data_IF_362635461236
#
_entry.id   IF_362635461236
#
_cell.length_a   1.000
_cell.length_b   1.000
_cell.length_c   1.000
_cell.angle_alpha   90.00
_cell.angle_beta   90.00
_cell.angle_gamma   90.00
#
_symmetry.space_group_name_H-M   'P 1'
#
loop_
_entity.id
_entity.type
_entity.pdbx_description
1 polymer ?
#
# COMPACT_ATOMS: atom_id res chain seq x y z
N UNK A 1 2.89 -19.22 -10.05
CA UNK A 1 2.09 -19.74 -9.45
C UNK A 1 0.99 -18.66 -10.58
N UNK A 2 -1.35 -19.25 -10.48
CA UNK A 2 -1.76 -18.18 -11.08
C UNK A 2 -1.91 -17.10 -9.81
N UNK A 3 -1.49 -15.84 -10.12
CA UNK A 3 -1.61 -14.71 -8.68
C UNK A 3 -0.30 -15.02 -7.86
N UNK A 4 0.63 -15.00 -8.42
CA UNK A 4 1.45 -14.90 -7.62
C UNK A 4 2.42 -13.54 -7.49
N UNK A 5 2.03 -12.88 -9.03
CA UNK A 5 1.99 -11.53 -8.95
C UNK A 5 1.30 -10.70 -7.83
N UNK A 6 0.22 -10.95 -7.71
CA UNK A 6 -0.45 -10.20 -6.60
C UNK A 6 -0.69 -11.18 -5.06
N UNK A 7 0.77 -11.55 -5.48
CA UNK A 7 0.86 -12.23 -3.40
C UNK A 7 -0.21 -12.50 -2.93
N UNK A 8 -0.92 -13.62 -3.73
CA UNK A 8 -2.21 -14.00 -3.31
C UNK A 8 -1.71 -15.27 -2.24
N UNK A 9 -2.94 -15.22 -0.98
CA UNK A 9 -2.87 -16.53 -0.09
C UNK A 9 -2.63 -17.88 -0.72
N UNK A 10 -1.83 -18.40 -0.39
CA UNK A 10 -1.12 -20.18 -0.81
C UNK A 10 -0.69 -20.26 -2.39
N UNK A 11 -0.17 -18.94 -3.14
CA UNK A 11 -0.41 -18.70 -4.71
C UNK A 11 1.79 -18.53 -4.45
N UNK A 12 2.49 -18.84 -3.10
CA UNK A 12 3.41 -18.36 -3.08
C UNK A 12 4.58 -19.57 -2.54
N UNK A 13 5.07 -20.32 -3.28
CA UNK A 13 5.68 -21.54 -2.92
C UNK A 13 7.09 -21.08 -1.75
N UNK A 14 7.10 -22.04 -0.89
CA UNK A 14 7.97 -21.59 0.47
C UNK A 14 9.65 -22.06 0.04
N UNK A 15 9.84 -22.76 -0.84
CA UNK A 15 10.77 -23.00 -1.62
C UNK A 15 11.79 -21.50 -2.12
N UNK A 16 10.55 -21.33 -3.02
CA UNK A 16 10.78 -19.80 -3.60
C UNK A 16 11.13 -18.31 -2.87
N UNK A 17 10.32 -18.35 -1.89
CA UNK A 17 10.50 -17.22 -1.19
C UNK A 17 11.03 -16.83 -0.03
N UNK A 18 11.13 -18.18 1.25
CA UNK A 18 11.72 -18.10 2.17
C UNK A 18 13.06 -17.72 2.38
N UNK A 19 13.49 -16.54 3.07
CA UNK A 19 14.46 -15.32 2.95
C UNK A 19 14.68 -14.46 2.59
N UNK A 20 13.51 -14.14 1.46
CA UNK A 20 13.55 -13.35 -0.10
C UNK A 20 13.01 -12.32 0.63
N UNK A 21 13.30 -10.99 0.27
CA UNK A 21 12.20 -9.47 0.06
C UNK A 21 11.45 -10.17 -1.41
N UNK A 22 10.19 -9.92 -1.25
CA UNK A 22 9.15 -9.86 -2.27
C UNK A 22 8.37 -8.96 -3.19
N UNK A 23 8.60 -8.47 -4.25
CA UNK A 23 7.65 -7.60 -5.33
C UNK A 23 6.38 -8.63 -5.13
N UNK A 24 5.53 -7.61 -5.03
CA UNK A 24 3.94 -7.61 -5.49
C UNK A 24 3.37 -6.54 -6.05
N UNK A 25 2.81 -6.58 -7.08
CA UNK A 25 1.91 -5.86 -7.91
C UNK A 25 0.71 -5.59 -7.06
N UNK A 26 0.50 -4.22 -7.12
CA UNK A 26 -0.80 -3.85 -6.27
C UNK A 26 -2.18 -3.82 -6.73
N UNK A 27 -3.45 -4.80 -6.05
CA UNK A 27 -4.37 -5.02 -6.92
C UNK A 27 -5.26 -6.28 -6.38
N UNK A 28 -6.37 -6.48 -6.54
CA UNK A 28 -6.73 -7.92 -6.70
C UNK A 28 -7.21 -7.90 -5.07
N UNK A 29 -6.07 -8.10 -4.34
CA UNK A 29 -6.45 -8.41 -2.90
C UNK A 29 -6.02 -6.89 -2.06
N UNK A 30 -6.34 -6.95 -0.89
CA UNK A 30 -5.88 -6.19 0.42
C UNK A 30 -4.16 -6.15 0.17
N UNK A 31 -3.76 -4.79 0.48
CA UNK A 31 -2.66 -4.65 0.20
C UNK A 31 -1.72 -5.08 1.58
N UNK A 32 -2.07 -5.07 2.64
CA UNK A 32 -1.77 -5.45 4.22
C UNK A 32 -1.92 -6.99 4.21
N UNK A 33 -3.00 -7.40 3.43
CA UNK A 33 -3.05 -9.52 3.27
C UNK A 33 -1.67 -9.92 2.48
N UNK A 34 -1.28 -9.20 1.78
CA UNK A 34 -0.11 -9.21 0.50
C UNK A 34 1.49 -9.35 1.31
N UNK A 35 1.00 -8.74 2.47
CA UNK A 35 2.43 -8.96 3.20
C UNK A 35 2.22 -9.75 4.78
N UNK A 36 1.37 -10.52 4.65
CA UNK A 36 1.02 -11.54 5.78
C UNK A 36 1.09 -13.03 4.86
N UNK A 37 0.60 -13.02 3.71
CA UNK A 37 1.06 -14.19 2.62
C UNK A 37 2.42 -14.31 2.72
N UNK A 38 3.32 -13.34 2.20
CA UNK A 38 4.71 -13.53 2.35
C UNK A 38 5.07 -13.67 3.55
N UNK A 39 4.70 -13.42 4.65
CA UNK A 39 4.89 -13.74 5.81
C UNK A 39 4.69 -14.94 6.04
N UNK A 40 3.61 -15.75 5.95
CA UNK A 40 3.54 -16.94 5.96
C UNK A 40 4.46 -17.74 5.31
N UNK A 41 4.90 -17.38 3.93
CA UNK A 41 5.48 -18.38 2.87
C UNK A 41 7.14 -18.25 3.49
N UNK A 42 7.49 -17.38 4.37
CA UNK A 42 8.70 -17.31 4.94
C UNK A 42 9.45 -16.02 4.80
N UNK A 43 8.88 -14.79 3.85
CA UNK A 43 9.74 -13.98 3.47
C UNK A 43 10.10 -12.96 4.17
N UNK A 44 11.20 -12.40 4.18
CA UNK A 44 11.66 -11.39 5.35
C UNK A 44 11.13 -10.07 4.99
N UNK A 45 10.80 -9.59 4.10
CA UNK A 45 10.00 -8.14 3.22
C UNK A 45 9.30 -8.16 2.36
N UNK A 46 8.87 -7.15 1.85
CA UNK A 46 7.80 -6.66 0.63
C UNK A 46 8.12 -5.23 0.14
N UNK A 47 8.24 -5.75 -1.43
CA UNK A 47 8.06 -4.15 -2.05
C UNK A 47 6.52 -4.30 -2.74
N UNK A 48 5.77 -3.42 -2.18
CA UNK A 48 4.19 -3.52 -3.13
C UNK A 48 4.47 -2.24 -4.42
N UNK A 49 4.59 -2.81 -5.66
CA UNK A 49 4.36 -1.92 -6.46
C UNK A 49 3.53 -1.51 -7.24
N UNK A 50 3.26 -0.09 -7.44
CA UNK A 50 1.71 0.45 -8.45
C UNK A 50 2.08 -0.41 -9.76
N UNK A 51 0.86 -0.61 -9.93
CA UNK A 51 0.40 -1.25 -11.60
C UNK A 51 0.08 0.46 -12.03
N UNK A 52 -0.16 0.38 -13.33
CA UNK A 52 -0.55 1.34 -14.58
C UNK A 52 -1.71 2.10 -14.07
N UNK A 53 -2.69 1.23 -13.23
CA UNK A 53 -3.73 1.86 -12.86
C UNK A 53 -3.69 2.62 -11.43
N UNK A 54 -2.59 2.19 -10.76
CA UNK A 54 -2.49 3.09 -9.38
C UNK A 54 -1.46 4.35 -9.73
N UNK A 55 -0.77 4.42 -10.76
CA UNK A 55 0.29 5.73 -11.01
C UNK A 55 1.17 5.46 -10.19
N UNK A 56 0.85 6.95 -9.87
CA UNK A 56 2.10 7.51 -8.65
C UNK A 56 1.68 7.93 -7.18
N UNK A 57 0.60 7.16 -6.98
CA UNK A 57 -0.50 7.26 -5.54
C UNK A 57 0.19 7.04 -4.40
N UNK A 58 0.40 7.07 -4.08
CA UNK A 58 1.37 7.37 -2.33
C UNK A 58 0.16 6.99 -1.04
N UNK A 59 -0.65 6.15 -1.31
CA UNK A 59 -1.82 5.71 0.14
C UNK A 59 -0.86 4.69 0.78
N UNK A 60 -0.05 4.84 1.79
CA UNK A 60 0.27 3.95 2.78
C UNK A 60 -0.68 2.71 3.51
N UNK A 61 -0.13 1.75 3.52
CA UNK A 61 -1.00 0.61 4.75
C UNK A 61 0.16 0.09 5.38
N UNK A 62 -0.13 -0.39 7.08
CA UNK A 62 0.55 -1.05 8.00
C UNK A 62 0.68 -2.52 6.84
N UNK A 63 1.77 -3.03 7.47
CA UNK A 63 2.61 -4.52 7.12
C UNK A 63 2.92 -5.10 7.98
N UNK A 64 2.28 -6.28 7.89
CA UNK A 64 3.24 -7.67 9.00
C UNK A 64 4.59 -7.43 8.85
N UNK A 65 5.19 -7.52 8.16
CA UNK A 65 6.80 -7.30 7.84
C UNK A 65 7.24 -5.91 7.21
N UNK A 66 8.41 -5.68 7.04
CA UNK A 66 8.86 -4.51 6.66
C UNK A 66 8.48 -4.37 5.33
N UNK A 67 8.02 -3.37 4.96
CA UNK A 67 7.78 -3.25 3.29
C UNK A 67 7.80 -1.56 2.96
N UNK A 68 7.64 -1.46 1.68
CA UNK A 68 7.75 -0.10 0.77
C UNK A 68 6.10 -0.37 -0.22
N UNK A 69 6.04 1.15 -0.47
CA UNK A 69 5.10 1.14 -1.70
C UNK A 69 6.12 1.92 -2.46
N UNK A 70 6.22 1.74 -3.49
CA UNK A 70 6.71 2.73 -4.76
C UNK A 70 5.91 2.91 -6.09
N UNK A 71 6.05 3.96 -6.82
CA UNK A 71 5.26 4.71 -8.17
C UNK A 71 5.37 3.28 -9.39
N UNK A 72 4.40 3.71 -9.80
CA UNK A 72 4.44 3.10 -11.13
C UNK A 72 5.48 3.04 -12.00
N UNK A 73 6.79 4.27 -11.72
CA UNK A 73 7.53 4.33 -12.77
C UNK A 73 8.86 3.78 -12.31
N UNK A 74 8.93 3.96 -10.80
CA UNK A 74 9.84 2.94 -9.98
C UNK A 74 9.51 1.65 -9.77
N UNK A 75 8.69 1.11 -10.49
CA UNK A 75 7.98 -0.21 -10.11
C UNK A 75 8.61 -0.91 -11.37
N UNK A 76 8.13 -0.13 -12.70
CA UNK A 76 8.93 -0.74 -13.93
C UNK A 76 10.37 -0.77 -13.86
N UNK A 77 11.08 0.34 -13.59
CA UNK A 77 12.43 0.23 -13.19
C UNK A 77 13.15 -1.04 -12.45
N UNK A 78 12.47 -0.92 -11.38
CA UNK A 78 12.82 -2.18 -10.18
C UNK A 78 12.63 -3.42 -10.78
N UNK A 79 11.08 -3.69 -11.45
CA UNK A 79 11.11 -4.88 -12.69
C UNK A 79 12.11 -5.82 -13.33
N UNK A 80 12.60 -4.28 -14.06
CA UNK A 80 13.96 -4.82 -15.32
C UNK A 80 15.34 -5.03 -14.57
N UNK A 81 15.73 -4.54 -13.51
CA UNK A 81 16.59 -4.59 -12.74
C UNK A 81 16.62 -6.52 -12.10
N UNK A 82 15.11 -6.57 -11.74
CA UNK A 82 15.38 -8.17 -11.22
C UNK A 82 15.38 -8.93 -12.17
N UNK A 83 14.66 -8.80 -13.19
CA UNK A 83 14.36 -9.92 -14.73
C UNK A 83 16.27 -9.88 -15.22
N UNK A 84 17.45 -8.67 -15.43
CA UNK A 84 18.48 -8.48 -15.57
C UNK A 84 19.37 -9.43 -14.68
N UNK A 85 19.11 -9.64 -13.61
CA UNK A 85 20.29 -9.56 -12.54
C UNK A 85 19.41 -11.11 -11.92
N UNK A 86 20.70 -11.74 -11.91
CA UNK A 86 20.97 -13.08 -11.55
C UNK A 86 20.88 -13.47 -9.94
N UNK A 87 21.52 -12.85 -9.64
CA UNK A 87 21.44 -12.50 -7.84
C UNK A 87 21.06 -11.05 -7.53
N UNK A 88 19.61 -10.52 -7.63
CA UNK A 88 18.92 -9.46 -7.57
C UNK A 88 19.42 -8.99 -5.56
N UNK A 89 19.50 -8.09 -5.27
CA UNK A 89 19.81 -7.70 -4.12
C UNK A 89 19.34 -6.36 -3.60
N UNK A 90 18.21 -5.88 -2.67
CA UNK A 90 17.70 -4.88 -2.44
C UNK A 90 18.15 -4.80 -0.26
N UNK A 91 17.82 -3.29 -0.45
CA UNK A 91 17.67 -2.86 0.88
C UNK A 91 16.80 -2.26 1.53
N UNK A 92 16.08 -2.30 2.07
CA UNK A 92 14.79 -1.44 2.78
C UNK A 92 15.70 -0.23 3.98
N UNK A 93 15.62 1.17 3.59
CA UNK A 93 16.08 1.95 4.72
C UNK A 93 14.89 2.69 5.29
N UNK A 94 14.93 2.50 6.76
CA UNK A 94 13.38 3.37 7.22
C UNK A 94 13.90 5.00 7.41
N UNK A 95 13.76 5.89 6.77
CA UNK A 95 14.57 7.43 6.32
C UNK A 95 13.46 7.67 7.50
N UNK A 96 12.42 7.82 8.64
CA UNK A 96 11.30 8.65 8.54
C UNK A 96 10.29 9.02 7.53
N UNK A 97 9.77 10.16 9.01
CA UNK A 97 8.54 11.02 7.83
C UNK A 97 9.46 12.27 7.46
N UNK A 98 9.34 12.82 6.06
CA UNK A 98 9.74 13.52 5.51
C UNK A 98 8.55 14.44 4.96
N UNK A 99 9.06 15.87 5.59
CA UNK A 99 7.95 16.65 5.28
C UNK A 99 8.55 17.90 4.40
N UNK A 100 7.99 19.07 4.04
CA UNK A 100 8.28 20.08 3.20
C UNK A 100 8.74 19.33 1.66
N UNK A 101 9.07 18.58 1.03
CA UNK A 101 8.84 17.68 -0.15
C UNK A 101 7.48 17.38 -0.47
N UNK A 102 7.31 17.55 -1.32
CA UNK A 102 5.76 16.82 -1.78
C UNK A 102 4.85 18.04 -2.70
N UNK A 103 4.34 17.53 -3.70
CA UNK A 103 3.15 17.58 -4.36
C UNK A 103 1.81 18.12 -3.73
N UNK A 104 2.18 17.71 -2.74
CA UNK A 104 0.77 18.66 -1.48
C UNK A 104 0.30 19.57 -1.67
N UNK A 105 -0.86 20.18 -2.16
CA UNK A 105 -1.99 19.19 -1.93
C UNK A 105 -2.32 18.83 -3.26
N UNK A 106 -2.90 17.43 -3.41
CA UNK A 106 -2.73 16.96 -4.81
C UNK A 106 -3.66 15.70 -4.37
N UNK A 107 -5.31 15.99 -5.37
CA UNK A 107 -6.52 15.09 -5.18
C UNK A 107 -6.11 13.96 -5.33
N UNK A 108 -6.19 12.92 -4.11
CA UNK A 108 -6.13 11.58 -4.19
C UNK A 108 -6.94 10.74 -5.40
N UNK A 109 -5.81 9.76 -6.24
CA UNK A 109 -6.26 8.95 -7.40
C UNK A 109 -7.99 8.11 -6.79
N UNK A 110 -7.91 7.73 -5.84
CA UNK A 110 -9.12 7.01 -5.28
C UNK A 110 -10.36 8.22 -5.14
N UNK A 111 -9.93 9.22 -4.60
CA UNK A 111 -11.41 9.94 -4.17
C UNK A 111 -12.25 10.16 -5.92
N UNK A 112 -13.32 9.72 -5.43
CA UNK A 112 -14.35 10.21 -6.25
C UNK A 112 -14.56 11.58 -7.20
N UNK A 113 -14.95 11.40 -7.86
CA UNK A 113 -14.77 12.24 -8.87
C UNK A 113 -16.60 12.90 -9.48
N UNK A 114 -16.98 13.99 -9.94
CA UNK A 114 -17.81 14.01 -10.28
C UNK A 114 -18.15 14.38 -11.58
N UNK A 115 -19.68 14.44 -12.57
CA UNK A 115 -20.54 14.61 -12.10
C UNK A 115 -21.09 14.35 -11.17
N UNK A 116 -22.33 14.59 -10.69
CA UNK A 116 -23.04 13.51 -9.28
C UNK A 116 -23.92 12.72 -10.50
N UNK A 117 -24.05 11.69 -10.08
CA UNK A 117 -25.07 10.73 -10.86
C UNK A 117 -26.61 10.96 -10.14
N UNK A 118 -26.82 11.55 -9.44
CA UNK A 118 -27.95 11.58 -9.14
C UNK A 118 -28.50 13.09 -9.62
N UNK A 119 -27.74 14.46 -9.49
CA UNK A 119 -27.85 15.66 -10.48
C UNK A 119 -26.80 16.41 -11.11
N UNK A 120 -27.10 16.33 -11.88
CA UNK A 120 -25.55 16.62 -12.56
C UNK A 120 -25.35 17.89 -12.92
N UNK A 121 -26.76 18.86 -12.78
CA UNK A 121 -26.46 20.06 -12.74
C UNK A 121 -25.81 20.49 -11.25
N UNK A 122 -25.84 19.86 -10.50
CA UNK A 122 -25.15 20.03 -9.02
C UNK A 122 -23.72 19.83 -8.77
N UNK A 123 -22.23 20.80 -8.66
CA UNK A 123 -21.05 20.40 -8.80
C UNK A 123 -20.83 19.52 -7.72
N UNK A 124 -19.92 18.27 -8.35
CA UNK A 124 -19.75 17.62 -6.19
C UNK A 124 -18.19 16.86 -7.02
N UNK A 125 -17.61 16.89 -6.33
CA UNK A 125 -17.50 16.78 -4.90
C UNK A 125 -17.18 18.64 -4.12
N UNK A 126 -17.81 18.81 -3.29
CA UNK A 126 -18.07 20.24 -2.69
C UNK A 126 -16.77 21.20 -2.28
N UNK A 127 -16.02 19.81 -1.84
CA UNK A 127 -14.72 20.52 -0.75
C UNK A 127 -13.64 19.45 -0.60
N UNK A 128 -12.26 20.43 -0.78
CA UNK A 128 -11.41 19.04 -0.55
C UNK A 128 -10.91 19.67 0.68
N UNK A 129 -9.71 18.37 1.62
CA UNK A 129 -9.62 18.14 2.86
C UNK A 129 -8.36 17.30 2.79
N UNK A 130 -7.38 17.44 3.89
CA UNK A 130 -6.81 16.05 3.97
C UNK A 130 -6.94 14.99 4.35
N UNK A 131 -7.03 13.78 3.66
CA UNK A 131 -7.56 12.92 3.79
C UNK A 131 -6.41 11.45 2.91
N UNK A 132 -5.04 12.12 2.99
CA UNK A 132 -4.18 10.70 2.91
C UNK A 132 -3.29 10.41 3.56
N UNK A 133 -2.75 9.60 4.08
CA UNK A 133 -1.24 8.93 5.37
C UNK A 133 -1.78 9.97 6.99
N UNK A 134 -3.55 10.15 6.87
CA UNK A 134 -3.55 11.00 7.98
C UNK A 134 -3.54 9.59 9.57
N UNK A 135 -2.64 10.50 10.07
CA UNK A 135 -2.48 9.10 12.00
C UNK A 135 -3.73 10.19 12.57
N UNK A 136 -4.34 8.78 13.08
CA UNK A 136 -5.33 8.62 14.32
C UNK A 136 -5.35 7.75 15.09
N UNK A 137 -6.47 8.30 16.33
CA UNK A 137 -6.58 7.02 17.35
C UNK A 137 -7.00 5.99 16.76
N UNK A 138 -6.81 4.92 17.45
CA UNK A 138 -7.10 3.41 16.90
C UNK A 138 -7.02 2.79 18.37
N UNK A 139 -8.22 1.65 18.44
CA UNK A 139 -8.91 0.94 19.46
C UNK A 139 -7.96 0.26 19.77
N UNK A 140 -8.03 -0.55 20.72
CA UNK A 140 -6.78 -1.53 21.59
C UNK A 140 -7.67 -2.74 21.27
N UNK A 141 -8.54 -3.39 20.93
CA UNK A 141 -9.11 -4.23 20.51
C UNK A 141 -8.76 -4.87 18.91
N UNK A 142 -8.38 -4.02 18.46
CA UNK A 142 -7.75 -4.31 16.78
C UNK A 142 -6.18 -4.00 16.33
N UNK A 143 -5.97 -4.55 15.76
CA UNK A 143 -4.05 -4.94 15.10
C UNK A 143 -4.36 -3.44 14.57
N UNK A 144 -3.31 -2.99 14.12
CA UNK A 144 -2.86 -1.74 13.34
C UNK A 144 -3.14 -1.85 11.48
N UNK A 145 -2.98 -3.29 11.01
CA UNK A 145 -3.64 -3.17 10.01
C UNK A 145 -4.73 -3.72 9.61
N UNK A 146 -5.35 -3.76 10.69
CA UNK A 146 -6.96 -4.40 10.25
C UNK A 146 -7.64 -5.66 10.56
N UNK A 147 -6.48 -6.63 10.18
CA UNK A 147 -6.61 -8.10 9.98
C UNK A 147 -6.63 -8.55 11.22
N UNK A 148 -7.30 -9.78 11.17
CA UNK A 148 -8.00 -10.53 12.95
C UNK A 148 -6.30 -11.59 13.22
N UNK A 149 -5.43 -11.28 12.30
CA UNK A 149 -4.08 -12.05 12.61
C UNK A 149 -3.06 -11.21 13.15
N UNK A 150 -3.01 -9.82 13.17
CA UNK A 150 -2.48 -8.64 13.76
C UNK A 150 -2.71 -8.61 15.30
N UNK A 151 -1.90 -9.30 15.91
CA UNK A 151 -1.85 -9.52 17.42
C UNK A 151 -1.01 -8.18 18.07
N UNK A 152 -0.09 -7.10 16.97
CA UNK A 152 -0.34 -5.61 17.69
C UNK A 152 -0.71 -4.84 18.18
N UNK A 153 -0.55 -3.42 18.54
CA UNK A 153 -1.51 -2.69 19.67
C UNK A 153 -0.90 -1.81 19.64
N UNK A 154 -1.60 -0.71 19.30
CA UNK A 154 -1.30 0.96 18.89
C UNK A 154 -2.18 1.89 19.46
N UNK A 155 -1.62 3.21 19.68
CA UNK A 155 -2.71 4.16 20.18
C UNK A 155 -2.77 4.92 19.27
N UNK A 156 -1.96 4.77 17.99
CA UNK A 156 -2.63 5.31 16.68
C UNK A 156 -2.27 4.94 15.45
N UNK A 157 -3.08 4.60 14.49
CA UNK A 157 -2.41 4.50 13.11
C UNK A 157 -2.55 5.64 12.05
N UNK A 158 -2.45 5.23 11.20
CA UNK A 158 -2.30 5.75 9.61
C UNK A 158 -3.69 5.08 8.35
N UNK A 159 -3.75 5.91 8.32
CA UNK A 159 -4.52 5.39 7.26
C UNK A 159 -5.07 6.68 6.11
N UNK A 160 -5.80 6.23 4.88
CA UNK A 160 -6.04 6.92 3.83
C UNK A 160 -7.55 6.89 3.07
N UNK A 161 -8.32 7.65 2.88
CA UNK A 161 -9.74 7.67 2.50
C UNK A 161 -10.48 8.91 2.62
N UNK A 162 -11.27 9.40 1.90
CA UNK A 162 -12.26 10.32 1.91
C UNK A 162 -13.14 10.42 3.19
N UNK A 163 -13.21 9.01 3.88
CA UNK A 163 -13.44 9.14 5.26
C UNK A 163 -12.59 9.55 6.52
N UNK A 164 -11.22 9.87 5.90
CA UNK A 164 -10.56 10.39 6.81
C UNK A 164 -10.33 12.30 6.75
N UNK A 165 -10.75 12.55 4.94
CA UNK A 165 -11.07 14.26 4.92
C UNK A 165 -12.05 14.45 5.69
N UNK A 166 -13.15 14.03 5.78
CA UNK A 166 -14.39 14.30 6.04
C UNK A 166 -14.00 14.71 7.64
N UNK A 167 -13.99 14.15 8.33
CA UNK A 167 -13.75 14.97 9.70
C UNK A 167 -12.84 15.84 10.23
N UNK A 168 -12.53 16.76 9.05
CA UNK A 168 -11.42 17.74 9.28
C UNK A 168 -12.13 18.72 8.89
#
# INVERSE_FOLDING_TARGET
EKGSEFCLRGSLPREKIQGKMVICDRGVNGRSEKGEAIKEAGGVAMILANTEINQEEDSIDVHLLPATLIGYAESVVLKDYVNDTVKAKARIIFGGTVIGRSRAPEVAQFSARGPSLANPSILKPDMIAPGVNIIAAWPQNLGPTGLPYDTRRVNFTVMSGTSMSCPH
#
